data_IF_155154759439
#
_entry.id   IF_155154759439
#
_cell.length_a   1.000
_cell.length_b   1.000
_cell.length_c   1.000
_cell.angle_alpha   90.00
_cell.angle_beta   90.00
_cell.angle_gamma   90.00
#
_symmetry.space_group_name_H-M   'P 1'
#
loop_
_entity.id
_entity.type
_entity.pdbx_description
1 polymer ?
#
# COMPACT_ATOMS: atom_id res chain seq x y z
N UNK A 1 2.73 -10.25 -9.07
CA UNK A 1 2.74 -9.53 -7.62
C UNK A 1 3.56 -8.23 -7.71
N UNK A 2 2.92 -7.39 -6.71
CA UNK A 2 3.54 -5.89 -6.57
C UNK A 2 3.63 -5.61 -5.74
N UNK A 3 5.00 -4.81 -5.29
CA UNK A 3 4.98 -4.22 -4.15
C UNK A 3 5.85 -2.88 -4.15
N UNK A 4 4.97 -2.02 -3.23
CA UNK A 4 4.90 -0.51 -2.80
C UNK A 4 5.62 -0.10 -1.85
N UNK A 5 5.93 0.80 -1.77
CA UNK A 5 6.62 2.02 -0.62
C UNK A 5 5.94 3.01 -0.60
N UNK A 6 4.89 3.60 0.46
CA UNK A 6 4.13 4.08 0.50
C UNK A 6 3.72 5.12 1.61
N UNK A 7 3.49 5.85 1.75
CA UNK A 7 3.43 6.92 3.49
C UNK A 7 2.26 6.33 3.68
N UNK A 8 2.63 6.23 5.20
CA UNK A 8 1.98 5.20 6.35
C UNK A 8 -0.06 6.15 6.04
N UNK A 9 -0.12 7.05 5.48
CA UNK A 9 -1.18 7.75 5.37
C UNK A 9 -2.36 6.18 3.94
N UNK A 10 -1.46 5.97 3.26
CA UNK A 10 -2.47 5.01 2.75
C UNK A 10 -2.86 3.51 3.48
N UNK A 11 -2.18 3.36 4.44
CA UNK A 11 -3.08 2.64 5.13
C UNK A 11 -3.77 3.02 6.92
N UNK A 12 -3.32 4.14 7.12
CA UNK A 12 -4.08 5.31 8.10
C UNK A 12 -5.06 5.58 7.91
N UNK A 13 -5.40 6.30 6.61
CA UNK A 13 -6.40 6.99 6.48
C UNK A 13 -7.89 6.77 7.21
N UNK A 14 -8.53 7.51 7.61
CA UNK A 14 -9.53 7.11 7.80
C UNK A 14 -10.79 6.91 6.89
N UNK A 15 -10.90 7.62 5.48
CA UNK A 15 -10.96 7.49 4.46
C UNK A 15 -10.50 6.09 3.84
N UNK A 16 -11.26 5.28 3.75
CA UNK A 16 -10.64 3.57 3.42
C UNK A 16 -10.95 3.55 1.99
N UNK A 17 -11.31 4.39 0.95
CA UNK A 17 -11.97 3.83 -0.04
C UNK A 17 -10.68 3.61 -1.15
N UNK A 18 -9.47 4.63 -1.26
CA UNK A 18 -8.05 3.90 -1.99
C UNK A 18 -7.39 2.21 -1.54
N UNK A 19 -8.11 1.58 -0.34
CA UNK A 19 -7.23 0.89 -0.14
C UNK A 19 -8.90 -0.96 -0.11
N UNK A 20 -10.06 0.26 -0.28
CA UNK A 20 -11.43 -0.82 -0.59
C UNK A 20 -11.58 -0.82 -2.44
N UNK A 21 -10.83 0.07 -2.85
CA UNK A 21 -10.32 -0.15 -4.35
C UNK A 21 -9.87 -1.18 -4.67
N UNK A 22 -8.62 -0.88 -3.85
CA UNK A 22 -7.33 -1.53 -4.07
C UNK A 22 -7.91 -3.79 -3.71
N UNK A 23 -8.51 -3.55 -2.29
CA UNK A 23 -8.74 -4.85 -2.55
C UNK A 23 -9.89 -5.82 -3.31
N UNK A 24 -10.55 -5.08 -4.13
CA UNK A 24 -11.42 -5.82 -4.94
C UNK A 24 -10.03 -6.24 -6.88
N UNK A 25 -9.01 -5.73 -6.18
CA UNK A 25 -8.11 -5.97 -7.42
C UNK A 25 -7.38 -6.85 -7.18
N UNK A 26 -6.81 -6.98 -5.79
CA UNK A 26 -5.72 -7.78 -5.00
C UNK A 26 -5.65 -8.36 -3.83
N UNK A 27 -4.80 -9.28 -3.32
CA UNK A 27 -5.06 -9.23 -1.66
C UNK A 27 -3.82 -8.98 -1.17
N UNK A 28 -3.68 -8.68 -0.11
CA UNK A 28 -2.71 -7.84 1.02
C UNK A 28 -2.23 -8.89 1.66
N UNK A 29 -0.93 -9.42 0.64
CA UNK A 29 -0.04 -10.83 1.07
C UNK A 29 0.66 -10.73 2.46
N UNK A 30 0.93 -9.40 2.36
CA UNK A 30 1.88 -8.79 3.63
C UNK A 30 2.02 -7.53 3.59
N UNK A 31 2.61 -6.72 4.92
CA UNK A 31 3.09 -5.18 4.64
C UNK A 31 4.01 -5.23 6.10
N UNK A 32 4.45 -4.23 6.01
CA UNK A 32 5.63 -4.24 7.07
C UNK A 32 6.12 -2.53 7.10
N UNK A 33 5.52 -1.63 8.72
CA UNK A 33 5.91 -0.72 8.61
C UNK A 33 7.27 -0.34 9.04
N UNK A 34 7.94 0.59 8.47
CA UNK A 34 8.92 0.95 8.88
C UNK A 34 9.23 2.32 9.59
N UNK A 35 10.34 2.36 10.58
CA UNK A 35 10.87 2.95 11.53
C UNK A 35 10.59 4.33 10.56
N UNK A 36 10.41 5.87 11.75
CA UNK A 36 10.65 7.02 11.07
C UNK A 36 11.42 7.47 10.65
N UNK A 37 12.75 7.01 11.07
CA UNK A 37 14.12 7.04 10.41
C UNK A 37 14.74 6.82 9.47
N UNK A 38 14.08 5.89 8.67
CA UNK A 38 13.90 4.58 7.28
C UNK A 38 14.90 5.75 6.63
N UNK A 39 14.44 6.57 6.16
CA UNK A 39 14.52 7.45 4.52
C UNK A 39 15.11 8.74 5.01
N UNK A 40 15.45 9.09 6.00
CA UNK A 40 16.04 10.12 7.16
C UNK A 40 17.11 10.74 6.28
N UNK A 41 17.72 10.03 6.12
CA UNK A 41 19.24 10.19 5.20
C UNK A 41 18.91 10.73 3.59
N UNK A 42 17.68 10.32 3.15
CA UNK A 42 17.41 10.41 1.80
C UNK A 42 16.72 11.89 1.68
N UNK A 43 15.32 11.55 2.64
CA UNK A 43 14.25 12.88 2.58
C UNK A 43 14.93 13.95 3.72
N UNK A 44 15.67 13.98 4.09
CA UNK A 44 15.97 14.59 5.10
C UNK A 44 14.73 15.35 6.30
N UNK A 45 14.18 14.07 6.27
CA UNK A 45 13.25 14.51 7.20
C UNK A 45 12.53 12.75 8.03
N UNK A 46 12.08 13.33 9.26
CA UNK A 46 11.58 11.77 9.85
C UNK A 46 10.05 11.29 9.27
N UNK A 47 9.84 10.38 8.32
CA UNK A 47 8.73 9.61 8.06
C UNK A 47 8.74 8.34 7.93
N UNK A 48 7.00 7.71 8.69
CA UNK A 48 6.83 6.90 8.46
C UNK A 48 6.26 6.17 7.02
N UNK A 49 6.97 5.21 6.41
CA UNK A 49 6.75 4.24 5.21
C UNK A 49 6.20 3.29 5.31
N UNK A 50 5.22 2.60 4.62
CA UNK A 50 4.87 1.33 4.59
C UNK A 50 5.60 0.78 3.55
N UNK A 51 5.69 -0.75 3.13
CA UNK A 51 5.91 -1.99 2.66
C UNK A 51 4.96 -2.62 2.37
N UNK A 52 4.03 -2.33 1.21
CA UNK A 52 3.05 -3.34 0.51
C UNK A 52 3.38 -4.03 -0.34
N UNK A 53 3.03 -6.13 0.47
CA UNK A 53 2.73 -6.76 -0.94
C UNK A 53 2.21 -6.99 -0.72
N UNK A 54 1.21 -6.88 -2.64
CA UNK A 54 -0.17 -7.68 -2.81
C UNK A 54 0.27 -8.60 -4.14
N UNK A 55 -0.65 -8.93 -4.09
CA UNK A 55 -1.29 -10.58 -5.17
C UNK A 55 -2.30 -10.31 -5.77
N UNK A 56 -2.34 -10.11 -7.40
CA UNK A 56 -3.00 -9.73 -8.07
C UNK A 56 -4.19 -11.33 -8.17
N UNK A 57 -5.55 -10.43 -7.74
CA UNK A 57 -7.04 -11.98 -8.11
C UNK A 57 -6.47 -12.51 -9.07
N UNK A 58 -7.18 -13.98 -8.65
CA UNK A 58 -7.31 -14.74 -10.29
C UNK A 58 -8.53 -14.29 -10.67
N UNK A 59 -8.78 -14.81 -12.08
CA UNK A 59 -10.17 -14.64 -12.98
C UNK A 59 -11.16 -14.44 -12.14
N UNK A 60 -10.74 -16.02 -11.74
CA UNK A 60 -12.12 -16.37 -10.28
C UNK A 60 -12.76 -15.85 -9.05
N UNK A 61 -11.38 -15.62 -8.50
CA UNK A 61 -11.71 -14.61 -7.85
C UNK A 61 -12.10 -12.84 -7.80
N UNK A 62 -12.03 -12.45 -9.16
CA UNK A 62 -12.64 -11.04 -9.74
C UNK A 62 -14.10 -11.27 -10.16
N UNK A 63 -14.32 -12.57 -10.97
CA UNK A 63 -15.61 -12.89 -10.57
C UNK A 63 -16.30 -12.69 -9.76
N UNK A 64 -15.89 -13.88 -8.33
CA UNK A 64 -16.97 -13.86 -7.01
C UNK A 64 -16.74 -12.48 -6.41
N UNK A 65 -15.94 -11.46 -6.46
CA UNK A 65 -15.77 -10.27 -6.11
C UNK A 65 -16.76 -9.24 -6.97
N UNK A 66 -16.91 -9.52 -8.83
CA UNK A 66 -18.00 -8.77 -8.59
C UNK A 66 -19.50 -9.74 -9.01
N UNK A 67 -19.94 -10.14 -8.78
CA UNK A 67 -21.02 -10.86 -8.30
C UNK A 67 -21.36 -10.56 -7.11
N UNK A 68 -20.64 -10.53 -5.60
CA UNK A 68 -20.52 -9.46 -4.57
C UNK A 68 -21.04 -8.24 -4.41
N UNK A 69 -20.39 -7.59 -5.14
CA UNK A 69 -20.53 -6.27 -5.60
C UNK A 69 -21.90 -5.82 -6.40
N UNK A 70 -22.13 -7.03 -6.75
CA UNK A 70 -23.46 -6.56 -7.64
C UNK A 70 -24.50 -6.81 -7.05
N UNK A 71 -24.36 -7.59 -5.87
CA UNK A 71 -25.65 -8.15 -4.98
C UNK A 71 -25.50 -7.26 -3.36
N UNK A 72 -24.40 -6.63 -3.27
CA UNK A 72 -24.12 -5.88 -2.34
C UNK A 72 -24.08 -6.32 -1.06
N UNK A 73 -22.84 -7.55 -1.33
CA UNK A 73 -22.84 -8.45 -0.50
C UNK A 73 -21.28 -8.70 -0.21
N UNK A 74 -20.35 -8.07 -0.59
CA UNK A 74 -19.22 -7.47 -1.08
C UNK A 74 -18.44 -7.19 0.47
N UNK A 75 -17.94 -7.90 1.30
CA UNK A 75 -16.82 -8.02 2.46
C UNK A 75 -15.80 -7.60 2.51
N UNK A 76 -14.86 -6.43 2.71
CA UNK A 76 -13.82 -5.82 2.25
C UNK A 76 -12.89 -6.36 3.75
N UNK A 77 -11.85 -6.84 3.68
CA UNK A 77 -10.70 -7.19 4.25
C UNK A 77 -10.45 -6.29 5.45
N UNK A 78 -10.44 -7.06 7.09
CA UNK A 78 -10.41 -6.42 7.77
C UNK A 78 -9.33 -4.75 7.68
N UNK A 79 -7.84 -5.37 7.21
CA UNK A 79 -6.93 -4.06 6.91
C UNK A 79 -7.43 -2.77 6.17
N UNK A 80 -8.76 -3.38 5.29
CA UNK A 80 -9.47 -1.75 4.42
C UNK A 80 -10.21 -0.74 5.51
N UNK A 81 -10.80 -1.46 6.45
CA UNK A 81 -11.22 -0.45 7.34
C UNK A 81 -10.96 -0.37 9.06
N UNK A 82 -10.22 -1.64 9.29
CA UNK A 82 -10.32 -1.57 10.79
C UNK A 82 -9.04 -0.75 11.20
N UNK A 83 -9.18 0.26 11.99
CA UNK A 83 -8.45 1.15 12.70
C UNK A 83 -8.48 0.82 14.22
N UNK A 84 -7.30 1.05 14.50
CA UNK A 84 -6.71 0.76 16.17
C UNK A 84 -6.25 2.63 16.88
N UNK A 85 -5.97 2.20 18.04
CA UNK A 85 -5.43 3.31 18.56
C UNK A 85 -4.38 3.25 19.15
N UNK A 86 -3.29 3.95 19.43
CA UNK A 86 -2.16 3.79 20.64
C UNK A 86 -2.50 5.21 21.57
N UNK A 87 -1.43 4.98 22.62
CA UNK A 87 -2.28 5.92 23.29
C UNK A 87 -0.84 6.19 24.48
N UNK A 88 -0.25 7.50 24.68
CA UNK A 88 0.86 7.29 25.32
C UNK A 88 0.14 7.63 27.16
N UNK A 89 1.32 7.66 28.42
CA UNK A 89 0.88 8.12 29.30
C UNK A 89 -0.29 8.62 29.56
N UNK A 90 0.04 9.88 28.93
CA UNK A 90 -1.19 11.06 29.40
C UNK A 90 -2.48 10.67 28.73
N UNK A 91 -2.41 9.61 28.09
CA UNK A 91 -3.90 9.43 27.42
C UNK A 91 -3.98 10.28 25.81
N UNK A 92 -2.82 10.67 25.54
CA UNK A 92 -2.81 11.19 23.92
C UNK A 92 -2.72 10.08 23.05
N UNK A 93 -3.99 10.41 22.26
CA UNK A 93 -4.18 9.16 21.24
C UNK A 93 -4.10 9.10 20.29
N UNK A 94 -3.20 8.46 19.14
CA UNK A 94 -3.23 8.67 17.50
C UNK A 94 -3.55 6.93 16.50
N UNK A 95 -4.46 7.43 15.86
CA UNK A 95 -5.24 6.03 15.09
C UNK A 95 -4.16 5.60 14.05
N UNK A 96 -4.42 4.35 13.51
CA UNK A 96 -3.50 3.59 12.99
C UNK A 96 -4.14 2.45 11.74
N UNK A 97 -3.88 1.66 11.52
CA UNK A 97 -4.49 0.89 10.66
C UNK A 97 -4.11 -0.66 11.76
N UNK A 98 -5.26 -1.63 11.74
CA UNK A 98 -5.37 -2.53 12.55
C UNK A 98 -4.37 -3.14 12.32
N UNK A 99 -3.80 -3.38 11.29
CA UNK A 99 -3.13 -4.55 10.23
C UNK A 99 -1.50 -4.42 11.29
N UNK A 100 -1.32 -3.50 11.88
CA UNK A 100 -0.04 -2.86 12.45
C UNK A 100 -0.22 -3.12 13.99
N UNK A 101 -1.07 -4.05 14.30
CA UNK A 101 -1.14 -4.39 15.68
C UNK A 101 0.06 -5.80 16.30
N UNK A 102 0.79 -6.49 15.23
CA UNK A 102 0.95 -7.37 14.97
C UNK A 102 2.08 -7.05 15.00
N UNK A 103 3.16 -6.97 16.23
CA UNK A 103 4.45 -6.91 15.64
C UNK A 103 5.26 -7.18 14.91
N UNK A 104 5.37 -7.80 14.01
CA UNK A 104 5.96 -8.76 13.27
C UNK A 104 5.88 -7.56 11.84
N UNK A 105 4.96 -6.68 11.84
CA UNK A 105 4.45 -6.52 11.12
C UNK A 105 5.43 -4.86 10.92
N UNK A 106 5.55 -4.56 11.86
CA UNK A 106 6.76 -3.61 12.47
C UNK A 106 8.18 -3.66 12.90
N UNK A 107 9.39 -2.61 12.05
CA UNK A 107 10.21 -2.42 12.08
C UNK A 107 10.62 -2.04 13.00
N UNK A 108 10.26 -1.89 14.39
CA UNK A 108 10.20 -1.17 15.19
C UNK A 108 9.14 -1.05 16.62
N UNK A 109 9.12 -0.15 17.11
CA UNK A 109 8.36 0.03 18.56
C UNK A 109 7.09 1.30 17.83
N UNK A 110 5.90 1.15 17.78
CA UNK A 110 5.14 1.93 17.75
C UNK A 110 4.74 3.17 19.07
N UNK A 111 4.72 4.28 18.77
CA UNK A 111 4.60 5.57 20.09
C UNK A 111 4.06 6.46 19.85
N UNK A 112 3.37 7.51 20.16
CA UNK A 112 2.83 8.37 19.99
C UNK A 112 4.06 9.67 20.54
N UNK A 113 4.07 10.34 19.67
CA UNK A 113 4.65 11.64 19.47
C UNK A 113 4.46 13.16 19.01
N UNK A 114 4.84 14.10 20.04
CA UNK A 114 4.27 15.54 19.88
C UNK A 114 4.80 16.18 18.46
N UNK A 115 3.75 16.82 17.71
CA UNK A 115 4.28 17.51 17.06
C UNK A 115 3.98 19.17 16.74
N UNK A 116 4.02 19.50 15.92
CA UNK A 116 3.60 21.13 15.76
C UNK A 116 2.05 21.61 15.25
N UNK A 117 1.52 20.19 15.14
CA UNK A 117 -0.08 20.09 14.53
C UNK A 117 -0.57 19.27 15.60
N UNK A 118 -0.04 19.07 17.05
CA UNK A 118 -0.64 18.13 17.85
C UNK A 118 0.02 16.43 17.94
N UNK A 119 -0.54 15.37 17.84
CA UNK A 119 0.20 14.35 18.28
C UNK A 119 -0.08 13.57 17.01
N UNK A 120 1.30 12.45 16.67
CA UNK A 120 1.47 11.70 15.36
C UNK A 120 1.87 10.90 15.78
N UNK A 121 1.63 9.38 14.96
CA UNK A 121 2.06 8.24 15.24
C UNK A 121 4.05 8.63 15.22
N UNK A 122 4.60 7.68 15.82
CA UNK A 122 5.85 7.58 15.41
C UNK A 122 6.68 5.99 15.60
N UNK A 123 7.60 5.41 14.76
CA UNK A 123 8.06 4.15 15.11
C UNK A 123 9.48 4.25 15.15
N UNK A 124 9.86 3.73 16.61
CA UNK A 124 11.55 4.20 16.94
C UNK A 124 12.01 2.93 16.73
N UNK A 125 13.40 2.92 15.86
CA UNK A 125 14.09 1.35 16.23
C UNK A 125 14.45 0.89 17.36
N UNK A 126 14.56 -0.67 17.01
CA UNK A 126 14.40 -1.48 18.14
C UNK A 126 15.98 -2.29 17.53
N UNK A 127 15.98 -2.26 17.06
CA UNK A 127 17.14 -2.95 15.88
C UNK A 127 17.12 -2.37 14.52
N UNK A 128 18.96 -2.96 13.65
CA UNK A 128 19.16 -2.68 12.72
C UNK A 128 18.39 -2.55 11.75
N UNK A 129 17.55 -2.05 10.66
CA UNK A 129 16.34 -2.16 9.88
C UNK A 129 16.56 -3.69 8.83
N UNK A 130 17.79 -3.94 8.74
CA UNK A 130 17.61 -4.98 7.53
C UNK A 130 17.52 -6.43 8.53
N UNK A 131 17.58 -6.26 9.52
CA UNK A 131 17.19 -7.56 10.15
C UNK A 131 15.85 -7.38 10.60
N UNK A 132 15.10 -6.89 10.66
CA UNK A 132 13.75 -6.58 10.49
C UNK A 132 13.40 -6.90 9.09
N UNK A 133 13.75 -6.80 8.25
CA UNK A 133 13.51 -7.05 6.89
C UNK A 133 14.22 -8.59 6.34
N UNK A 134 14.41 -9.06 6.88
CA UNK A 134 15.11 -9.91 6.70
C UNK A 134 14.06 -11.02 7.65
N UNK A 135 13.88 -11.30 8.68
CA UNK A 135 12.78 -11.80 9.49
C UNK A 135 11.38 -11.27 8.81
N UNK A 136 11.28 -10.30 8.24
CA UNK A 136 9.77 -10.37 7.51
C UNK A 136 9.40 -10.37 6.27
N UNK A 137 10.81 -10.85 5.74
CA UNK A 137 10.80 -11.62 3.94
C UNK A 137 10.65 -13.00 4.12
N UNK A 138 11.01 -13.65 5.39
CA UNK A 138 10.64 -15.13 5.49
C UNK A 138 9.26 -15.25 5.82
N UNK A 139 8.59 -14.42 6.33
CA UNK A 139 6.61 -14.52 6.19
C UNK A 139 6.14 -14.66 4.88
N UNK A 140 6.61 -13.79 4.35
CA UNK A 140 6.08 -13.74 2.97
C UNK A 140 5.77 -14.96 2.26
N UNK A 141 4.75 -15.51 1.60
CA UNK A 141 4.46 -17.16 0.75
C UNK A 141 5.31 -16.82 -0.34
N UNK A 142 5.82 -17.98 -0.72
CA UNK A 142 6.06 -18.24 -1.80
C UNK A 142 5.35 -17.96 -3.31
N UNK A 143 5.85 -17.28 -4.24
CA UNK A 143 4.63 -17.18 -5.10
C UNK A 143 5.44 -18.20 -6.16
N UNK A 144 4.37 -19.28 -6.79
CA UNK A 144 4.76 -19.68 -7.62
C UNK A 144 5.19 -19.17 -9.35
N UNK A 145 6.07 -19.76 -9.89
CA UNK A 145 6.78 -18.97 -11.02
C UNK A 145 5.50 -18.49 -12.16
N UNK A 146 4.91 -17.51 -12.03
CA UNK A 146 3.73 -16.85 -13.29
C UNK A 146 4.33 -16.63 -14.49
N UNK A 147 5.06 -17.77 -15.19
CA UNK A 147 5.02 -17.56 -16.91
C UNK A 147 4.93 -15.91 -16.86
N UNK A 148 6.14 -14.88 -17.24
CA UNK A 148 5.95 -13.63 -17.80
C UNK A 148 5.03 -13.45 -19.33
N UNK A 149 4.05 -13.46 -19.20
CA UNK A 149 3.17 -13.24 -20.81
C UNK A 149 3.64 -11.85 -21.57
N UNK A 150 4.67 -11.55 -22.06
CA UNK A 150 4.46 -10.28 -22.40
C UNK A 150 3.13 -9.30 -23.14
N UNK A 151 2.77 -10.30 -23.97
CA UNK A 151 1.66 -10.04 -24.87
C UNK A 151 0.49 -9.44 -24.00
N UNK A 152 -0.05 -10.32 -22.77
CA UNK A 152 -1.20 -10.01 -22.22
C UNK A 152 -0.75 -8.66 -20.92
N UNK A 153 0.40 -8.22 -20.93
CA UNK A 153 0.80 -7.11 -20.52
C UNK A 153 0.77 -6.18 -20.82
N UNK A 154 1.26 -5.66 -22.25
CA UNK A 154 0.94 -4.71 -23.29
C UNK A 154 -0.56 -4.54 -22.89
N UNK A 155 -1.67 -5.96 -23.49
CA UNK A 155 -2.67 -5.15 -23.78
C UNK A 155 -3.51 -4.99 -22.67
N UNK A 156 -3.38 -5.51 -21.57
CA UNK A 156 -3.63 -4.99 -20.02
C UNK A 156 -3.44 -3.25 -19.96
N UNK A 157 -2.28 -3.01 -20.38
CA UNK A 157 -1.26 -1.58 -20.17
C UNK A 157 -1.94 -0.42 -20.91
N UNK A 158 -1.93 -0.73 -22.14
CA UNK A 158 -2.62 -0.18 -22.93
C UNK A 158 -4.47 0.21 -22.75
N UNK A 159 -4.82 -0.65 -22.81
CA UNK A 159 -6.19 -1.03 -22.16
C UNK A 159 -6.50 0.42 -20.91
N UNK A 160 -5.77 0.32 -19.66
CA UNK A 160 -5.26 0.95 -18.55
C UNK A 160 -4.88 2.30 -18.91
N UNK A 161 -4.34 2.67 -20.06
CA UNK A 161 -3.41 4.21 -20.54
C UNK A 161 -4.80 5.02 -20.99
N UNK A 162 -5.77 3.77 -22.19
CA UNK A 162 -6.79 4.14 -22.58
C UNK A 162 -8.01 4.48 -21.91
N UNK A 163 -8.17 4.23 -20.91
CA UNK A 163 -9.12 4.21 -19.72
C UNK A 163 -8.62 5.46 -18.85
N UNK A 164 -7.38 5.43 -18.02
CA UNK A 164 -7.20 7.00 -17.61
C UNK A 164 -6.98 7.77 -18.75
N UNK A 165 -6.93 7.77 -19.94
CA UNK A 165 -7.27 8.85 -21.45
C UNK A 165 -8.51 9.44 -20.87
N UNK A 166 -9.22 8.22 -21.00
CA UNK A 166 -10.49 8.98 -21.15
C UNK A 166 -11.46 9.61 -19.47
N UNK A 167 -10.59 9.26 -19.08
CA UNK A 167 -11.30 9.94 -17.35
C UNK A 167 -10.44 10.98 -17.18
N UNK A 168 -9.35 11.41 -17.85
CA UNK A 168 -8.71 12.66 -17.84
C UNK A 168 -9.06 13.57 -18.77
N UNK A 169 -9.13 13.16 -19.93
CA UNK A 169 -9.51 14.25 -21.13
C UNK A 169 -10.52 15.01 -20.79
N UNK A 170 -10.94 15.36 -19.85
CA UNK A 170 -11.87 16.53 -19.10
C UNK A 170 -11.28 17.32 -18.49
N UNK A 171 -10.48 17.07 -17.83
CA UNK A 171 -8.87 17.97 -17.38
C UNK A 171 -7.77 18.06 -17.45
N UNK A 172 -7.56 18.85 -18.68
CA UNK A 172 -6.07 19.18 -19.00
C UNK A 172 -4.80 18.53 -18.49
N UNK A 173 -4.70 17.61 -18.60
CA UNK A 173 -3.36 16.77 -17.93
C UNK A 173 -2.86 16.21 -18.84
N UNK A 174 -1.52 16.35 -18.81
CA UNK A 174 -0.49 16.13 -19.85
C UNK A 174 -0.55 14.57 -19.88
N UNK A 175 -0.59 13.54 -20.91
CA UNK A 175 -0.35 12.40 -21.06
C UNK A 175 0.75 11.99 -21.07
N UNK A 176 1.37 11.17 -20.74
CA UNK A 176 2.89 10.41 -21.13
C UNK A 176 2.66 9.31 -22.02
N UNK A 177 3.32 9.41 -23.06
CA UNK A 177 3.18 8.20 -24.09
C UNK A 177 4.66 7.64 -24.26
N UNK A 178 5.01 6.35 -24.92
CA UNK A 178 6.27 5.92 -25.02
C UNK A 178 6.34 5.74 -26.73
N UNK A 179 7.69 6.74 -26.73
CA UNK A 179 7.97 6.64 -28.55
C UNK A 179 8.39 5.07 -28.88
N UNK A 180 9.13 4.87 -30.17
CA UNK A 180 9.49 3.90 -30.79
C UNK A 180 10.53 3.42 -30.08
N UNK A 181 11.33 3.99 -29.23
CA UNK A 181 12.43 3.74 -28.39
C UNK A 181 12.03 3.03 -27.09
N UNK A 182 10.81 3.10 -26.62
CA UNK A 182 10.29 2.73 -25.44
C UNK A 182 10.43 3.74 -24.49
N UNK A 183 10.69 5.22 -24.58
CA UNK A 183 11.32 6.22 -24.19
C UNK A 183 9.81 6.93 -24.02
N UNK A 184 10.12 7.51 -22.60
CA UNK A 184 8.51 8.04 -21.88
C UNK A 184 8.48 9.65 -22.66
N UNK A 185 7.44 10.20 -22.92
CA UNK A 185 7.25 11.50 -23.19
C UNK A 185 6.08 12.28 -22.95
N UNK A 186 5.78 13.15 -22.80
CA UNK A 186 5.00 14.16 -22.31
C UNK A 186 4.15 14.80 -23.42
N UNK A 187 3.06 14.37 -24.19
CA UNK A 187 2.24 15.24 -25.02
C UNK A 187 1.89 16.31 -24.78
#
# INVERSE_FOLDING_TARGET
>A
VAIFVVSRYVMDAENSYTRYEASKLASLVSAIRLPSSAFKSEAGTDVITDILVFKRHSSSTEYSINQSLGNLTYEAPYWVKDLSNIADENGNSVKFNSYFLDNKNIAGRLKVKSSQFGFTLDVAETAPLIEHLNRWTLTIPEFADVEYNPQETNANFEAIVAHLYIEMSGKQIGVIDRNEKGELYRI
#
